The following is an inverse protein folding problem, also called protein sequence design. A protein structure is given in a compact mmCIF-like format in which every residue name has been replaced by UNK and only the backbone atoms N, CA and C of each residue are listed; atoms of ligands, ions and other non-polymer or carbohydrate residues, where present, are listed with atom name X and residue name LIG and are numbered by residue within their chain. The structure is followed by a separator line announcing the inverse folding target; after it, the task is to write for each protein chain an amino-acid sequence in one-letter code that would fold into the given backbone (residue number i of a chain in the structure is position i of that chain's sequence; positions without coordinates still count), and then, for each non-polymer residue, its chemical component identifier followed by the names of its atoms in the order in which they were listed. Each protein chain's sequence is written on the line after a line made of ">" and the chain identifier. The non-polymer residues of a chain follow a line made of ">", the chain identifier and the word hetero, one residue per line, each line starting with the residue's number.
data_IF_433987057414
#
_entry.id   IF_433987057414
#
_cell.length_a   1.000
_cell.length_b   1.000
_cell.length_c   1.000
_cell.angle_alpha   90.00
_cell.angle_beta   90.00
_cell.angle_gamma   90.00
#
_symmetry.space_group_name_H-M   'P 1'
#
loop_
_entity.id
_entity.type
_entity.pdbx_description
1 polymer ?
#
# COMPACT_ATOMS: atom_id res chain seq x y z
N UNK A 1 -8.90 13.59 -5.59
CA UNK A 1 -8.60 12.98 -7.27
C UNK A 1 -8.34 11.83 -6.41
N UNK A 2 -7.11 11.44 -5.95
CA UNK A 2 -6.61 9.80 -5.33
C UNK A 2 -7.59 9.45 -4.18
N UNK A 3 -8.28 10.06 -3.80
CA UNK A 3 -9.53 8.57 -2.98
C UNK A 3 -10.45 8.57 -4.22
N UNK A 4 -10.50 9.30 -4.93
CA UNK A 4 -12.38 8.73 -6.51
C UNK A 4 -11.29 8.01 -7.03
N UNK A 5 -10.08 8.21 -7.61
CA UNK A 5 -9.13 7.50 -8.90
C UNK A 5 -9.08 5.75 -8.22
N UNK A 6 -8.17 6.21 -6.95
CA UNK A 6 -7.36 4.62 -6.38
C UNK A 6 -7.69 4.46 -5.53
N UNK A 7 -7.45 5.16 -4.03
CA UNK A 7 -7.83 4.39 -2.96
C UNK A 7 -8.83 3.81 -2.17
N UNK A 8 -10.36 4.20 -2.48
CA UNK A 8 -11.62 3.93 -2.71
C UNK A 8 -11.93 2.63 -3.41
N UNK A 9 -11.43 2.51 -4.84
CA UNK A 9 -11.43 1.52 -5.37
C UNK A 9 -10.80 0.14 -4.82
N UNK A 10 -9.22 0.55 -4.64
CA UNK A 10 -8.96 -0.19 -3.99
C UNK A 10 -8.72 -1.01 -2.97
N UNK A 11 -9.45 0.38 -1.50
CA UNK A 11 -9.89 -0.37 -0.45
C UNK A 11 -11.56 -1.44 -0.67
N UNK A 12 -12.10 -1.02 -1.64
CA UNK A 12 -13.15 -2.01 -1.84
C UNK A 12 -12.51 -3.18 -2.32
N UNK A 13 -11.76 -3.19 -2.90
CA UNK A 13 -11.09 -4.82 -3.81
C UNK A 13 -10.55 -5.40 -2.44
N UNK A 14 -9.80 -5.13 -1.71
CA UNK A 14 -9.17 -5.39 -0.72
C UNK A 14 -9.82 -5.98 0.13
N UNK A 15 -10.79 -5.45 0.48
CA UNK A 15 -12.05 -6.02 1.64
C UNK A 15 -12.70 -6.94 1.04
N UNK A 16 -12.79 -6.79 -0.78
CA UNK A 16 -13.65 -8.28 -1.18
C UNK A 16 -12.60 -9.51 -0.89
N UNK A 17 -11.48 -9.58 -1.44
CA UNK A 17 -10.12 -10.21 -1.60
C UNK A 17 -10.03 -11.27 -0.08
N UNK A 18 -10.35 -10.05 1.09
CA UNK A 18 -10.10 -10.38 2.08
C UNK A 18 -11.13 -11.55 3.31
N UNK A 19 -12.17 -11.67 2.20
CA UNK A 19 -12.71 -12.84 2.56
C UNK A 19 -12.80 -14.34 2.03
N UNK A 20 -11.82 -13.82 0.84
CA UNK A 20 -11.14 -14.90 0.73
C UNK A 20 -10.03 -15.86 2.01
N UNK A 21 -9.86 -17.31 1.47
CA UNK A 21 -8.81 -17.59 2.27
C UNK A 21 -7.46 -17.70 1.70
N UNK A 22 -7.11 -16.97 0.70
CA UNK A 22 -5.84 -16.63 -0.25
C UNK A 22 -5.16 -15.63 0.74
N UNK A 23 -3.88 -15.60 1.24
CA UNK A 23 -2.79 -14.67 1.99
C UNK A 23 -2.90 -13.47 0.95
N UNK A 24 -3.03 -11.82 1.29
CA UNK A 24 -3.40 -11.42 1.06
C UNK A 24 -2.39 -10.20 1.75
N UNK A 25 -1.89 -9.23 1.24
CA UNK A 25 -1.00 -8.38 1.18
C UNK A 25 -1.10 -7.07 1.24
N UNK A 26 -0.97 -5.95 1.60
CA UNK A 26 -1.98 -4.39 1.16
C UNK A 26 -0.78 -3.45 1.81
N UNK A 27 -0.10 -2.75 0.91
CA UNK A 27 0.47 -1.39 1.47
C UNK A 27 0.12 -0.26 1.09
N UNK A 28 0.54 1.02 1.81
CA UNK A 28 0.59 2.55 1.51
C UNK A 28 2.18 2.71 0.79
N UNK A 29 2.42 3.28 0.00
CA UNK A 29 3.57 3.90 -0.37
C UNK A 29 3.87 5.04 0.32
N UNK A 30 4.60 5.70 0.93
CA UNK A 30 4.72 7.28 1.48
C UNK A 30 6.08 7.66 1.01
N UNK A 31 7.20 6.70 1.24
CA UNK A 31 8.23 7.38 0.91
C UNK A 31 8.69 8.42 -0.65
N UNK A 32 9.31 9.87 0.47
CA UNK A 32 9.13 10.72 -0.32
C UNK A 32 10.73 11.48 -0.50
N UNK A 33 11.28 11.94 -1.50
CA UNK A 33 12.37 12.31 -2.14
C UNK A 33 12.33 14.32 -2.49
N UNK A 34 13.18 15.32 -2.12
CA UNK A 34 13.52 16.21 -2.85
C UNK A 34 12.84 16.25 -4.42
N UNK A 35 13.73 14.97 -5.12
CA UNK A 35 13.78 14.98 -5.93
C UNK A 35 12.71 13.95 -6.76
N UNK A 36 11.09 13.71 -6.61
CA UNK A 36 10.25 13.47 -6.78
C UNK A 36 10.28 13.26 -8.32
N UNK A 37 10.19 12.65 -8.84
CA UNK A 37 9.72 12.27 -10.64
C UNK A 37 8.29 13.10 -10.68
N UNK A 38 7.49 12.99 -9.50
CA UNK A 38 6.00 13.38 -9.76
C UNK A 38 5.65 14.00 -8.26
N UNK A 39 5.84 14.97 -8.09
CA UNK A 39 5.08 15.23 -6.82
C UNK A 39 3.82 15.49 -6.49
N UNK A 40 3.08 14.49 -5.75
CA UNK A 40 2.01 15.02 -4.88
C UNK A 40 1.42 16.32 -4.85
N UNK A 41 0.26 16.46 -5.09
CA UNK A 41 -0.58 18.13 -4.95
C UNK A 41 0.13 18.61 -3.57
N UNK A 42 -0.09 17.97 -2.68
CA UNK A 42 0.00 18.03 -1.22
C UNK A 42 1.54 17.82 -0.84
N UNK A 43 2.89 17.35 -1.43
CA UNK A 43 4.19 17.16 -0.99
C UNK A 43 4.39 15.32 -0.75
N UNK A 44 3.42 14.39 -1.47
CA UNK A 44 3.19 13.08 -1.20
C UNK A 44 3.94 12.77 -2.33
N UNK A 45 4.47 11.02 -2.60
CA UNK A 45 4.10 10.41 -3.42
C UNK A 45 3.34 10.35 -4.26
N UNK A 46 3.88 10.87 -5.72
CA UNK A 46 2.33 10.97 -6.63
C UNK A 46 2.26 10.09 -7.55
N UNK A 47 1.44 9.54 -8.33
CA UNK A 47 1.09 8.18 -9.13
C UNK A 47 2.57 7.68 -10.00
N UNK A 48 2.70 6.38 -9.84
CA UNK A 48 3.89 5.86 -10.55
C UNK A 48 4.92 6.39 -9.63
N UNK A 49 5.32 6.99 -8.92
CA UNK A 49 6.61 7.13 -8.27
C UNK A 49 7.59 6.26 -7.41
N UNK A 50 6.58 5.26 -7.42
CA UNK A 50 7.18 3.84 -6.75
C UNK A 50 7.49 3.26 -7.90
N UNK A 51 7.26 3.46 -8.77
CA UNK A 51 8.20 2.83 -10.16
C UNK A 51 9.52 2.34 -10.39
N UNK A 52 10.15 3.63 -9.80
CA UNK A 52 11.22 4.18 -10.11
C UNK A 52 12.38 2.99 -9.00
N UNK A 53 11.32 2.91 -8.01
CA UNK A 53 12.61 2.04 -6.68
C UNK A 53 12.51 0.63 -7.42
N UNK A 54 11.38 -0.14 -8.69
CA UNK A 54 11.16 -1.32 -9.19
C UNK A 54 12.08 -1.51 -10.12
N UNK A 55 11.85 -0.39 -11.11
CA UNK A 55 11.83 -0.32 -12.30
C UNK A 55 14.02 0.11 -12.83
N UNK A 56 14.42 -0.35 -13.87
CA UNK A 56 15.73 1.08 -13.80
C UNK A 56 15.40 1.87 -14.88
N UNK A 57 14.88 3.05 -14.21
CA UNK A 57 14.39 4.14 -15.14
C UNK A 57 14.74 5.49 -15.21
N UNK A 58 15.97 5.45 -13.65
CA UNK A 58 16.39 6.54 -13.49
C UNK A 58 18.00 6.24 -12.42
N UNK A 59 18.52 6.91 -12.74
CA UNK A 59 20.15 7.30 -11.54
C UNK A 59 19.30 7.55 -10.06
N UNK A 60 19.44 6.18 -9.22
CA UNK A 60 19.69 6.79 -7.82
C UNK A 60 20.54 7.22 -7.25
N UNK A 61 20.45 8.64 -6.74
CA UNK A 61 21.55 9.63 -6.64
C UNK A 61 22.05 9.45 -4.60
N UNK A 62 21.26 8.85 -3.92
CA UNK A 62 21.41 9.02 -2.83
C UNK A 62 21.01 7.54 -1.80
N UNK A 63 21.79 7.12 -0.86
CA UNK A 63 22.03 5.00 -0.09
C UNK A 63 20.09 5.81 0.25
N UNK A 64 19.23 6.48 0.46
CA UNK A 64 18.26 6.24 1.00
C UNK A 64 17.30 5.61 -0.18
N UNK A 65 17.34 6.36 -1.21
CA UNK A 65 16.48 5.92 -2.73
C UNK A 65 17.28 4.55 -3.21
N UNK A 66 18.81 4.15 -2.69
CA UNK A 66 19.18 3.00 -3.40
C UNK A 66 19.04 1.83 -2.07
N UNK A 67 18.74 2.10 -0.77
CA UNK A 67 17.68 0.91 0.26
C UNK A 67 16.03 0.97 -0.41
N UNK A 68 15.65 1.89 -0.47
CA UNK A 68 14.13 2.04 -0.74
C UNK A 68 14.24 0.56 -2.36
N UNK A 69 15.05 1.18 -3.54
CA UNK A 69 14.90 0.50 -4.38
C UNK A 69 14.94 -1.35 -3.67
N UNK A 70 16.29 -1.24 -3.49
CA UNK A 70 16.50 -2.71 -2.62
C UNK A 70 15.40 -3.15 -1.65
N UNK A 71 14.60 -2.90 -1.09
CA UNK A 71 13.39 -3.10 -0.23
C UNK A 71 12.92 -3.16 -1.25
N UNK A 72 12.03 -2.59 -2.23
CA UNK A 72 10.67 -2.93 -3.37
C UNK A 72 11.44 -3.89 -4.28
N UNK A 73 12.27 -4.09 -4.79
CA UNK A 73 13.17 -5.67 -5.67
C UNK A 73 13.04 -6.57 -4.66
N UNK A 74 13.52 -6.65 -3.06
CA UNK A 74 13.30 -7.93 -2.35
C UNK A 74 11.86 -7.95 -2.11
N UNK A 75 11.09 -7.15 -1.79
CA UNK A 75 9.67 -7.43 -1.53
C UNK A 75 9.29 -8.53 -2.49
N UNK A 76 9.03 -7.84 -3.90
CA UNK A 76 8.67 -7.95 -4.83
C UNK A 76 8.72 -9.44 -5.08
N UNK A 77 10.24 -9.75 -5.40
CA UNK A 77 10.66 -10.92 -5.73
C UNK A 77 10.68 -11.92 -5.13
N UNK A 78 10.55 -11.50 -3.23
CA UNK A 78 10.10 -13.07 -2.32
C UNK A 78 8.39 -13.19 -2.43
N UNK A 79 8.22 -12.14 -2.55
CA UNK A 79 6.05 -12.63 -3.19
C UNK A 79 6.47 -13.24 -4.34
N UNK A 80 7.17 -13.18 -5.24
CA UNK A 80 7.10 -14.01 -6.73
C UNK A 80 7.06 -15.48 -6.23
N UNK A 81 8.47 -15.50 -5.46
CA UNK A 81 9.27 -16.68 -5.44
C UNK A 81 8.60 -17.36 -4.21
N UNK A 82 7.88 -16.64 -3.11
CA UNK A 82 7.52 -17.50 -1.98
C UNK A 82 6.12 -17.18 -1.58
N UNK A 83 5.24 -16.38 -2.12
CA UNK A 83 4.25 -15.96 -2.14
C UNK A 83 4.18 -15.18 -0.43
N UNK A 84 5.08 -15.00 -0.47
CA UNK A 84 5.02 -14.13 1.11
C UNK A 84 6.47 -12.68 0.56
N UNK A 85 5.90 -11.61 1.16
CA UNK A 85 6.99 -10.40 1.01
C UNK A 85 8.32 -10.13 1.94
N UNK A 86 8.02 -10.77 3.12
CA UNK A 86 8.74 -10.93 3.76
C UNK A 86 8.58 -12.47 4.65
N UNK A 87 9.62 -13.24 4.33
CA UNK A 87 9.36 -14.86 4.73
C UNK A 87 9.77 -15.60 6.13
N UNK A 88 10.88 -14.15 6.23
CA UNK A 88 11.88 -14.59 7.64
C UNK A 88 12.27 -12.46 8.05
N UNK A 89 12.74 -12.66 8.89
CA UNK A 89 13.40 -11.29 9.57
C UNK A 89 14.66 -10.90 8.75
N UNK A 90 14.89 -9.70 8.62
CA UNK A 90 15.51 -9.16 7.31
C UNK A 90 16.17 -7.92 8.10
N UNK A 91 17.46 -7.98 8.09
CA UNK A 91 17.86 -6.13 8.43
C UNK A 91 17.74 -4.93 7.76
N UNK A 92 17.60 -5.18 5.83
CA UNK A 92 17.32 -4.78 5.20
C UNK A 92 15.59 -4.13 5.42
N UNK A 93 14.69 -4.47 5.71
CA UNK A 93 13.86 -4.47 6.57
C UNK A 93 13.27 -4.09 8.11
N UNK A 94 14.33 -3.66 8.91
CA UNK A 94 14.79 -3.52 10.55
C UNK A 94 13.98 -4.93 11.15
N UNK A 95 13.86 -6.04 10.20
CA UNK A 95 13.16 -7.13 11.14
C UNK A 95 11.69 -6.98 10.99
N UNK A 96 11.47 -6.12 9.98
CA UNK A 96 9.43 -5.98 10.21
C UNK A 96 9.17 -7.07 9.28
N UNK A 97 8.04 -7.91 9.14
CA UNK A 97 7.11 -8.69 9.24
C UNK A 97 5.72 -7.95 8.71
N UNK A 98 6.05 -7.96 7.03
CA UNK A 98 4.59 -7.76 6.46
C UNK A 98 3.47 -8.65 7.20
N UNK A 99 2.04 -8.13 7.36
CA UNK A 99 1.13 -8.50 8.16
C UNK A 99 0.40 -9.05 7.10
N UNK A 100 -0.24 -10.03 7.23
CA UNK A 100 -1.44 -10.97 6.09
C UNK A 100 -2.73 -9.78 6.67
N UNK A 101 -3.12 -8.67 5.62
CA UNK A 101 -4.37 -7.80 5.95
C UNK A 101 -5.19 -8.06 6.29
N UNK A 102 -5.87 -9.46 6.48
CA UNK A 102 -6.83 -9.81 7.12
C UNK A 102 -6.75 -10.64 8.50
N UNK A 103 -5.87 -10.77 8.79
CA UNK A 103 -5.25 -11.46 10.18
C UNK A 103 -5.15 -10.56 11.17
N UNK A 104 -6.18 -10.89 12.60
CA UNK A 104 -5.64 -10.10 13.49
C UNK A 104 -6.45 -9.22 13.38
N UNK A 105 -7.12 -8.70 13.06
CA UNK A 105 -8.14 -7.28 13.02
C UNK A 105 -9.44 -7.31 13.95
N UNK A 106 -9.42 -6.14 14.39
CA UNK A 106 -10.52 -5.76 15.37
C UNK A 106 -11.59 -5.38 15.05
N UNK A 107 -11.87 -5.57 13.61
CA UNK A 107 -13.08 -5.65 13.00
C UNK A 107 -13.24 -6.40 11.75
N UNK A 108 -14.37 -6.93 10.89
CA UNK A 108 -14.26 -7.77 9.56
C UNK A 108 -14.12 -6.37 8.43
N UNK A 109 -14.22 -4.85 8.87
CA UNK A 109 -14.02 -3.70 7.86
C UNK A 109 -12.29 -3.18 8.18
N UNK A 110 -11.79 -4.00 8.91
CA UNK A 110 -10.16 -3.35 9.09
C UNK A 110 -9.37 -4.42 8.84
N UNK A 111 -8.45 -4.01 7.95
CA UNK A 111 -7.55 -4.29 6.92
C UNK A 111 -5.86 -3.97 7.65
N UNK A 112 -4.96 -4.89 8.05
CA UNK A 112 -4.08 -4.47 7.95
C UNK A 112 -3.09 -4.20 6.34
N UNK A 113 -2.21 -3.42 6.73
CA UNK A 113 -1.12 -3.14 5.52
C UNK A 113 0.36 -2.93 5.98
N UNK A 114 1.10 -2.32 4.95
CA UNK A 114 2.29 -2.11 5.22
C UNK A 114 2.63 -0.49 4.98
N UNK A 115 3.19 0.36 5.78
CA UNK A 115 3.37 1.54 5.04
C UNK A 115 5.03 1.44 4.54
N UNK A 116 5.43 2.02 3.21
CA UNK A 116 6.63 1.48 2.78
C UNK A 116 7.54 3.22 2.79
N UNK A 117 7.39 3.89 3.70
CA UNK A 117 8.37 5.18 3.42
C UNK A 117 9.72 5.29 4.01
N UNK A 118 10.24 5.76 4.75
CA UNK A 118 11.64 5.97 4.83
C UNK A 118 12.09 4.40 6.16
N UNK A 119 10.89 4.55 7.02
CA UNK A 119 11.01 3.30 7.42
C UNK A 119 9.59 2.64 7.06
N UNK A 120 9.77 0.96 7.26
CA UNK A 120 8.64 -0.20 7.06
C UNK A 120 7.64 -0.03 8.51
N UNK A 121 6.54 0.48 8.35
CA UNK A 121 5.86 0.54 9.36
C UNK A 121 3.82 -0.31 9.50
N UNK A 122 4.15 -1.42 9.79
CA UNK A 122 3.18 -1.56 10.09
C UNK A 122 1.37 -0.49 10.34
N UNK A 123 0.09 -0.85 9.93
CA UNK A 123 -0.88 -0.22 10.44
C UNK A 123 -2.47 -0.97 9.96
N UNK A 124 -3.25 -0.45 10.41
CA UNK A 124 -4.60 -1.07 10.10
C UNK A 124 -5.37 0.59 9.64
N UNK A 125 -6.31 0.16 8.38
CA UNK A 125 -7.11 1.02 8.15
C UNK A 125 -6.45 2.07 7.26
N UNK A 126 -5.81 2.00 6.34
CA UNK A 126 -5.14 3.25 6.12
C UNK A 126 -6.31 4.11 5.47
N UNK A 127 -6.25 5.45 5.71
CA UNK A 127 -6.65 6.55 5.25
C UNK A 127 -8.46 6.42 5.49
N UNK A 128 -8.92 6.07 7.05
CA UNK A 128 -9.71 5.31 7.73
C UNK A 128 -11.07 6.14 7.76
N UNK A 129 -11.05 7.20 7.51
CA UNK A 129 -11.82 8.35 8.15
C UNK A 129 -12.13 8.46 6.65
N UNK A 130 -11.96 8.91 5.49
CA UNK A 130 -12.13 9.22 4.50
C UNK A 130 -12.59 8.01 3.53
N UNK A 131 -12.06 6.63 4.08
CA UNK A 131 -12.94 5.58 3.20
C UNK A 131 -14.09 5.26 4.01
N UNK A 132 -14.37 5.37 5.14
CA UNK A 132 -16.06 5.65 5.17
C UNK A 132 -16.88 6.68 5.37
N UNK A 133 -16.21 7.40 5.45
CA UNK A 133 -17.33 8.76 5.04
C UNK A 133 -17.99 8.74 3.24
N UNK A 134 -17.18 8.40 2.55
CA UNK A 134 -17.41 7.93 1.24
C UNK A 134 -18.12 6.38 1.00
N UNK A 135 -17.84 5.43 1.74
CA UNK A 135 -18.88 4.00 1.69
C UNK A 135 -20.46 4.86 2.21
N UNK A 136 -20.36 5.28 3.29
CA UNK A 136 -21.65 5.98 3.94
C UNK A 136 -22.20 7.03 3.31
N UNK A 137 -21.33 7.58 2.35
CA UNK A 137 -22.34 8.54 1.33
C UNK A 137 -22.65 7.70 0.19
N UNK A 138 -22.06 7.28 -0.11
CA UNK A 138 -22.53 6.34 -1.47
C UNK A 138 -23.55 4.95 -1.01
N UNK A 139 -23.71 4.54 -0.20
CA UNK A 139 -24.60 3.34 1.24
C UNK A 139 -25.89 4.31 1.09
N UNK A 140 -25.95 5.26 1.71
CA UNK A 140 -26.81 6.38 1.71
C UNK A 140 -27.60 6.69 0.07
N UNK A 141 -26.66 6.99 -1.04
CA UNK A 141 -27.17 8.03 -1.80
C UNK A 141 -26.98 7.14 -3.38
N UNK A 142 -26.11 6.35 -3.20
CA UNK A 142 -26.03 6.00 -5.18
C UNK A 142 -27.39 5.24 -5.51
N UNK A 143 -27.89 4.86 -6.19
CA UNK A 143 -28.09 4.26 -6.99
C UNK A 143 -27.86 2.89 -7.48
N UNK A 144 -28.74 1.61 -7.72
CA UNK A 144 -28.03 0.12 -7.86
C UNK A 144 -26.92 -0.04 -8.83
N UNK A 145 -27.05 0.86 -9.99
CA UNK A 145 -25.93 0.66 -11.07
C UNK A 145 -24.82 1.50 -10.72
N UNK A 146 -24.10 1.93 -9.35
CA UNK A 146 -22.84 1.98 -9.03
C UNK A 146 -22.44 1.45 -8.19
N UNK A 147 -21.53 0.35 -8.68
CA UNK A 147 -21.04 -0.84 -8.18
C UNK A 147 -19.57 -0.05 -7.24
N UNK A 148 -19.85 1.22 -6.67
CA UNK A 148 -18.23 1.36 -5.57
C UNK A 148 -18.37 1.39 -4.39
N UNK A 149 -19.37 0.81 -4.05
CA UNK A 149 -19.31 0.23 -2.67
C UNK A 149 -20.03 -0.92 -2.38
#
# INVERSE_FOLDING_TARGET
>A
MTQHYFVRGIRKTVGEFAKSSAPLYFYKFTYVTKENYTKGVNGGAGHAEEGKYTWHSTTLANENDIRMKDRMVTLWTNFAIYGNPTPKADALFNNVIWPEAHTDVPSKDDLRYLELGYDLVPGISPDQADFLFWRNLFQKYATTTVYTY
#
